data_IF_412689976780
#
_entry.id   IF_412689976780
#
_cell.length_a   1.000
_cell.length_b   1.000
_cell.length_c   1.000
_cell.angle_alpha   90.00
_cell.angle_beta   90.00
_cell.angle_gamma   90.00
#
_symmetry.space_group_name_H-M   'P 1'
#
loop_
_entity.id
_entity.type
_entity.pdbx_description
1 polymer ?
#
# COMPACT_ATOMS: atom_id res chain seq x y z
N UNK A 1 6.91 -7.90 -1.75
CA UNK A 1 6.35 -6.36 -1.07
C UNK A 1 5.40 -5.51 -2.01
N UNK A 2 4.72 -4.73 -1.98
CA UNK A 2 2.76 -4.13 -2.83
C UNK A 2 3.57 -3.33 -3.66
N UNK A 3 3.50 -2.81 -5.26
CA UNK A 3 3.30 -1.69 -5.78
C UNK A 3 2.08 -1.22 -5.70
N UNK A 4 2.45 0.24 -5.88
CA UNK A 4 0.65 0.98 -6.31
C UNK A 4 0.56 1.52 -7.63
N UNK A 5 -0.23 0.30 -8.49
CA UNK A 5 0.02 0.46 -10.05
C UNK A 5 -1.49 1.46 -10.40
N UNK A 6 -2.22 2.68 -9.43
CA UNK A 6 -3.29 3.30 -9.91
C UNK A 6 -2.80 4.14 -8.90
N UNK A 7 -2.92 5.49 -8.91
CA UNK A 7 -3.25 6.47 -8.11
C UNK A 7 -4.38 6.64 -7.13
N UNK A 8 -4.50 6.50 -5.73
CA UNK A 8 -5.78 6.54 -4.95
C UNK A 8 -5.24 7.41 -3.46
N UNK A 9 -6.03 7.52 -2.80
CA UNK A 9 -6.42 8.12 -1.22
C UNK A 9 -6.71 6.89 -0.28
N UNK A 10 -5.77 6.87 0.65
CA UNK A 10 -5.96 5.34 1.50
C UNK A 10 -6.80 6.02 2.70
N UNK A 11 -8.18 5.59 2.53
CA UNK A 11 -9.39 5.91 3.89
C UNK A 11 -9.30 5.56 4.65
N UNK A 12 -8.25 4.56 4.92
CA UNK A 12 -7.38 3.95 6.34
C UNK A 12 -7.22 4.81 7.08
N UNK A 13 -7.74 5.58 8.83
CA UNK A 13 -7.32 6.19 9.59
C UNK A 13 -6.08 6.28 9.82
N UNK A 14 -5.63 4.86 10.01
CA UNK A 14 -4.29 4.19 10.28
C UNK A 14 -3.04 4.57 9.44
N UNK A 15 -3.88 4.73 8.16
CA UNK A 15 -2.27 5.57 7.20
C UNK A 15 -2.80 7.31 6.85
N UNK A 16 -2.90 7.91 7.63
CA UNK A 16 -2.89 8.88 8.13
C UNK A 16 -1.47 9.63 8.63
N UNK A 17 -1.15 10.82 8.24
CA UNK A 17 -0.14 11.40 8.69
C UNK A 17 0.18 11.97 9.96
N UNK A 18 1.06 12.37 10.63
CA UNK A 18 1.13 12.75 12.24
C UNK A 18 -0.40 14.14 12.50
N UNK A 19 -0.41 15.12 11.57
CA UNK A 19 -1.57 15.85 10.84
C UNK A 19 -2.92 15.63 11.36
N UNK A 20 -3.27 14.00 10.85
CA UNK A 20 -4.18 13.05 10.40
C UNK A 20 -4.69 13.25 9.29
N UNK A 21 -3.83 14.13 8.18
CA UNK A 21 -4.25 14.01 6.57
C UNK A 21 -3.82 12.38 6.21
N UNK A 22 -5.13 11.98 5.32
CA UNK A 22 -4.40 10.76 4.64
C UNK A 22 -3.45 10.87 3.40
N UNK A 23 -2.60 9.76 3.77
CA UNK A 23 -1.94 9.72 2.57
C UNK A 23 -2.03 9.27 1.27
N UNK A 24 -1.80 10.22 0.02
CA UNK A 24 -2.20 9.77 -1.15
C UNK A 24 -1.09 8.75 -1.74
N UNK A 25 -1.42 7.98 -2.42
CA UNK A 25 -0.34 6.76 -2.85
C UNK A 25 -0.47 7.36 -4.74
N UNK A 26 0.60 7.11 -5.30
CA UNK A 26 0.62 7.22 -6.41
C UNK A 26 1.36 6.14 -7.36
N UNK A 27 0.92 5.72 -8.51
CA UNK A 27 1.78 5.10 -9.16
C UNK A 27 2.90 4.83 -9.50
N UNK A 28 3.60 3.53 -8.98
CA UNK A 28 5.01 3.14 -8.52
C UNK A 28 5.46 3.20 -7.15
N UNK A 29 4.36 3.81 -6.58
CA UNK A 29 4.54 3.96 -4.63
C UNK A 29 4.73 2.86 -4.30
N UNK A 30 5.50 2.42 -2.85
CA UNK A 30 6.00 1.48 -2.37
C UNK A 30 4.69 1.36 -1.83
N UNK A 31 3.86 0.34 -1.36
CA UNK A 31 2.24 0.41 -0.45
C UNK A 31 3.05 -0.74 0.69
N UNK A 32 2.66 -0.56 1.82
CA UNK A 32 2.55 1.11 2.97
C UNK A 32 3.19 1.49 3.13
N UNK A 33 3.84 3.15 2.91
CA UNK A 33 4.36 4.04 3.77
C UNK A 33 4.58 4.11 5.35
N UNK A 34 3.62 4.03 5.91
CA UNK A 34 3.46 3.53 7.04
C UNK A 34 2.78 2.44 7.82
N UNK A 35 3.87 1.72 8.38
CA UNK A 35 3.09 0.12 8.54
C UNK A 35 2.29 0.59 9.98
N UNK A 36 1.14 -0.17 9.88
CA UNK A 36 0.49 -0.59 11.03
C UNK A 36 -0.18 -2.06 10.48
N UNK A 37 -0.92 -2.84 11.75
CA UNK A 37 -0.86 -4.03 11.52
C UNK A 37 -2.16 -4.62 10.99
N UNK A 38 -3.38 -3.02 10.08
CA UNK A 38 -4.26 -3.05 9.44
C UNK A 38 -3.77 -3.39 8.25
N UNK A 39 -2.22 -3.02 7.36
CA UNK A 39 -2.01 -2.69 6.59
C UNK A 39 -1.62 -4.45 5.57
N UNK A 40 -0.74 -5.13 6.96
CA UNK A 40 -0.59 -6.55 6.79
C UNK A 40 -1.43 -7.62 6.90
N UNK A 41 -2.68 -6.90 7.23
CA UNK A 41 -4.23 -7.92 7.26
C UNK A 41 -4.45 -8.21 6.04
N UNK A 42 -4.41 -9.55 6.18
CA UNK A 42 -4.55 -10.09 4.53
C UNK A 42 -5.84 -9.88 4.09
N UNK A 43 -6.88 -9.21 4.49
CA UNK A 43 -8.39 -8.56 4.28
C UNK A 43 -8.09 -7.42 3.44
N UNK A 44 -7.07 -6.61 4.50
CA UNK A 44 -6.85 -5.33 3.57
C UNK A 44 -6.41 -5.22 2.29
N UNK A 45 -4.99 -6.04 1.83
CA UNK A 45 -4.51 -6.10 1.24
C UNK A 45 -5.47 -6.89 0.07
N UNK A 46 -5.91 -7.40 0.46
CA UNK A 46 -6.82 -8.50 -0.55
C UNK A 46 -7.81 -7.36 -1.32
N UNK A 47 -8.10 -6.72 -0.28
CA UNK A 47 -9.49 -5.18 -1.20
C UNK A 47 -8.68 -4.84 -1.76
N UNK A 48 -7.54 -3.84 -1.60
CA UNK A 48 -6.44 -2.92 -2.75
C UNK A 48 -6.25 -4.05 -3.96
N UNK A 49 -5.58 -5.49 -3.69
CA UNK A 49 -5.70 -5.67 -4.34
C UNK A 49 -7.06 -6.50 -5.78
N UNK A 50 -8.18 -6.66 -5.50
CA UNK A 50 -8.81 -7.47 -5.94
C UNK A 50 -9.84 -5.46 -6.70
N UNK A 51 -9.39 -5.05 -6.24
CA UNK A 51 -9.41 -3.63 -6.35
C UNK A 51 -8.93 -2.80 -7.22
N UNK A 52 -7.65 -2.95 -7.74
CA UNK A 52 -6.72 -2.95 -8.86
C UNK A 52 -5.87 -2.04 -8.21
N UNK A 53 -6.12 -1.77 -6.83
CA UNK A 53 -4.93 -0.84 -6.68
C UNK A 53 -3.72 -0.49 -6.45
N UNK A 54 -2.57 -1.81 -6.08
CA UNK A 54 -1.68 -2.53 -5.70
C UNK A 54 -1.57 -3.48 -6.71
N UNK A 55 -0.26 -4.11 -6.83
CA UNK A 55 -0.08 -5.38 -6.93
C UNK A 55 1.32 -6.15 -5.99
N UNK A 56 1.24 -7.36 -6.03
CA UNK A 56 2.13 -8.27 -5.69
C UNK A 56 3.50 -7.73 -6.25
N UNK A 57 4.69 -7.48 -5.69
CA UNK A 57 6.18 -7.58 -6.01
C UNK A 57 6.92 -8.58 -5.72
N UNK A 58 7.37 -9.77 -6.03
CA UNK A 58 8.30 -10.39 -5.85
C UNK A 58 9.71 -9.47 -5.53
N UNK A 59 10.24 -9.57 -4.73
CA UNK A 59 11.77 -8.91 -4.28
C UNK A 59 12.94 -9.67 -5.05
N UNK A 60 12.51 -9.28 -6.30
CA UNK A 60 14.06 -10.00 -7.45
C UNK A 60 15.56 -9.69 -5.84
N UNK A 61 15.88 -10.50 -5.25
CA UNK A 61 16.90 -11.16 -4.76
C UNK A 61 18.23 -10.22 -6.03
N UNK A 62 18.62 -9.29 -5.89
CA UNK A 62 19.72 -8.97 -6.99
C UNK A 62 20.73 -9.32 -6.34
N UNK A 63 21.05 -10.73 -6.38
CA UNK A 63 22.05 -11.76 -5.89
C UNK A 63 22.35 -12.71 -6.81
N UNK A 64 22.65 -11.86 -8.07
CA UNK A 64 23.30 -13.12 -9.19
C UNK A 64 24.54 -12.88 -9.51
#
# INVERSE_FOLDING_TARGET
MFEVIKAFTDANLNSVDETGKKHVYWEGDIYPYKQYAGAQTKLRLKELLDGGYIQEVKEVDENG
#
